data_IF_991684189303
#
_entry.id   IF_991684189303
#
_cell.length_a   1.000
_cell.length_b   1.000
_cell.length_c   1.000
_cell.angle_alpha   90.00
_cell.angle_beta   90.00
_cell.angle_gamma   90.00
#
_symmetry.space_group_name_H-M   'P 1'
#
loop_
_entity.id
_entity.type
_entity.pdbx_description
1 polymer ?
#
# COMPACT_ATOMS: atom_id res chain seq x y z
N UNK A 1 5.10 -6.45 -55.47
CA UNK A 1 4.92 -7.67 -54.44
C UNK A 1 5.66 -7.06 -53.01
N UNK A 2 6.61 -6.96 -52.98
CA UNK A 2 7.66 -6.61 -51.69
C UNK A 2 6.97 -5.45 -50.59
N UNK A 3 6.78 -4.65 -51.73
CA UNK A 3 6.23 -2.90 -50.83
C UNK A 3 5.34 -3.19 -49.77
N UNK A 4 3.82 -4.24 -50.40
CA UNK A 4 2.96 -4.12 -50.20
C UNK A 4 2.88 -4.83 -48.70
N UNK A 5 3.60 -5.92 -48.51
CA UNK A 5 4.45 -6.83 -47.22
C UNK A 5 4.96 -6.06 -46.15
N UNK A 6 5.95 -5.07 -46.52
CA UNK A 6 6.82 -3.98 -45.85
C UNK A 6 5.52 -3.36 -44.99
N UNK A 7 4.84 -2.80 -45.81
CA UNK A 7 3.79 -1.85 -45.23
C UNK A 7 3.10 -3.13 -44.29
N UNK A 8 2.20 -3.79 -44.65
CA UNK A 8 1.26 -4.19 -43.80
C UNK A 8 1.79 -4.91 -42.29
N UNK A 9 3.43 -4.97 -42.63
CA UNK A 9 4.09 -5.54 -41.49
C UNK A 9 4.48 -4.35 -40.11
N UNK A 10 4.60 -3.04 -40.77
CA UNK A 10 4.61 -2.05 -39.90
C UNK A 10 3.72 -1.51 -38.90
N UNK A 11 2.12 -1.85 -40.09
CA UNK A 11 0.87 -0.98 -39.08
C UNK A 11 0.32 -2.15 -38.53
N UNK A 12 1.17 -3.60 -38.67
CA UNK A 12 1.06 -4.73 -37.55
C UNK A 12 1.69 -4.38 -35.92
N UNK A 13 3.35 -3.93 -36.78
CA UNK A 13 3.64 -3.50 -35.02
C UNK A 13 3.41 -2.12 -34.54
N UNK A 14 2.97 -1.69 -35.45
CA UNK A 14 2.60 0.02 -34.98
C UNK A 14 1.24 -0.16 -33.78
N UNK A 15 0.18 -1.26 -34.76
CA UNK A 15 -0.96 -1.72 -33.27
C UNK A 15 -0.76 -2.35 -32.36
N UNK A 16 0.03 -3.42 -32.60
CA UNK A 16 0.41 -4.01 -31.30
C UNK A 16 1.17 -3.43 -30.31
N UNK A 17 2.47 -2.84 -30.29
CA UNK A 17 2.61 -1.21 -29.80
C UNK A 17 1.84 -0.34 -29.34
N UNK A 18 1.33 0.17 -29.89
CA UNK A 18 -0.18 1.02 -29.33
C UNK A 18 -1.03 0.11 -28.49
N UNK A 19 -1.53 -1.02 -28.98
CA UNK A 19 -1.91 -2.16 -27.91
C UNK A 19 -1.61 -2.15 -26.69
N UNK A 20 -0.23 -2.41 -26.41
CA UNK A 20 0.56 -2.62 -25.49
C UNK A 20 0.87 -1.19 -24.57
N UNK A 21 1.22 -0.60 -25.20
CA UNK A 21 1.24 1.28 -24.44
C UNK A 21 0.06 1.69 -23.75
N UNK A 22 -1.16 1.31 -24.61
CA UNK A 22 -3.01 1.31 -24.04
C UNK A 22 -2.92 0.75 -23.01
N UNK A 23 -2.97 -0.74 -23.11
CA UNK A 23 -3.00 -1.83 -21.79
C UNK A 23 -2.11 -1.47 -20.67
N UNK A 24 -0.55 -0.95 -20.85
CA UNK A 24 0.38 -0.43 -20.01
C UNK A 24 -0.37 0.66 -19.33
N UNK A 25 -0.54 1.53 -19.69
CA UNK A 25 -1.24 3.21 -19.15
C UNK A 25 -2.87 2.97 -18.74
N UNK A 26 -3.24 1.97 -18.86
CA UNK A 26 -4.86 1.40 -18.24
C UNK A 26 -4.49 0.57 -16.93
N UNK A 27 -3.09 0.20 -16.80
CA UNK A 27 -3.26 -0.59 -15.34
C UNK A 27 -2.67 0.63 -13.82
N UNK A 28 -3.63 0.24 -13.00
CA UNK A 28 -2.88 1.70 -12.26
C UNK A 28 -1.61 1.04 -12.01
N UNK A 29 -0.39 2.04 -11.80
CA UNK A 29 0.93 1.92 -11.24
C UNK A 29 0.99 1.22 -10.25
N UNK A 30 1.97 0.74 -9.08
CA UNK A 30 2.32 -0.23 -8.34
C UNK A 30 2.40 1.59 -7.35
N UNK A 31 2.16 1.67 -6.16
CA UNK A 31 1.90 2.98 -5.23
C UNK A 31 3.67 2.84 -5.06
N UNK A 32 4.17 3.62 -5.35
CA UNK A 32 5.80 4.44 -5.18
C UNK A 32 6.08 5.53 -4.29
N UNK A 33 6.92 5.67 -3.96
CA UNK A 33 7.81 6.76 -2.92
C UNK A 33 6.95 8.52 -3.17
N UNK A 34 6.13 9.08 -2.66
CA UNK A 34 5.86 10.31 -2.77
C UNK A 34 6.73 11.35 -2.54
N UNK A 35 6.75 12.19 -3.71
CA UNK A 35 8.01 13.61 -3.41
C UNK A 35 7.80 13.72 -1.85
N UNK A 36 8.86 14.32 -1.88
CA UNK A 36 9.02 15.23 -0.46
C UNK A 36 8.97 17.11 -0.87
N UNK A 37 7.39 16.76 -0.10
CA UNK A 37 7.55 18.87 -0.64
C UNK A 37 7.54 19.35 1.17
N UNK A 38 8.06 20.16 1.69
CA UNK A 38 7.83 21.18 2.89
C UNK A 38 6.31 20.87 3.23
N UNK A 39 5.94 20.25 4.34
CA UNK A 39 4.95 19.73 4.96
C UNK A 39 4.73 20.24 6.60
N UNK A 40 3.65 21.10 6.76
CA UNK A 40 3.53 20.73 8.90
C UNK A 40 2.83 20.02 8.83
N UNK A 41 3.52 19.14 10.25
CA UNK A 41 2.43 18.14 10.68
C UNK A 41 1.31 18.06 10.82
N UNK A 42 0.21 17.53 10.41
CA UNK A 42 -1.39 17.22 10.36
C UNK A 42 -1.42 17.82 11.98
N UNK A 43 -2.09 18.62 12.35
CA UNK A 43 -3.28 18.70 13.78
C UNK A 43 -3.02 17.32 14.23
N UNK A 44 -3.29 17.24 15.68
CA UNK A 44 -3.98 16.07 16.46
C UNK A 44 -5.20 15.31 16.16
N UNK A 45 -5.29 14.02 15.96
CA UNK A 45 -6.95 13.66 15.84
C UNK A 45 -7.63 14.15 16.67
N UNK A 46 -9.39 14.45 16.22
CA UNK A 46 -9.99 15.03 17.14
C UNK A 46 -10.28 13.42 18.10
N UNK A 47 -10.66 13.85 19.49
CA UNK A 47 -11.28 12.87 20.07
C UNK A 47 -11.98 12.10 19.71
N UNK A 48 -12.12 10.96 20.02
CA UNK A 48 -13.15 9.78 19.50
C UNK A 48 -12.91 9.39 17.96
N UNK A 49 -12.18 10.19 17.49
CA UNK A 49 -11.35 9.69 15.73
C UNK A 49 -11.20 7.82 15.99
N UNK A 50 -11.73 7.16 15.42
CA UNK A 50 -11.98 5.67 15.37
C UNK A 50 -10.07 4.90 15.24
N UNK A 51 -9.53 6.02 14.42
CA UNK A 51 -8.54 5.80 13.85
C UNK A 51 -7.19 5.19 15.13
N UNK A 52 -7.66 7.12 15.62
CA UNK A 52 -6.78 7.01 17.00
C UNK A 52 -6.75 6.32 17.95
N UNK A 53 -8.21 5.49 18.37
CA UNK A 53 -8.64 4.70 19.50
C UNK A 53 -8.22 3.28 18.86
N UNK A 54 -8.14 3.01 17.70
CA UNK A 54 -7.45 1.42 17.34
C UNK A 54 -5.79 1.41 17.21
N UNK A 55 -5.10 2.88 16.97
CA UNK A 55 -3.74 3.35 16.66
C UNK A 55 -3.73 4.03 17.89
N UNK A 56 -4.23 3.38 18.92
CA UNK A 56 -3.63 5.20 20.44
C UNK A 56 -2.11 5.10 20.47
N UNK A 57 -1.93 6.68 20.07
CA UNK A 57 -0.57 7.13 20.15
C UNK A 57 0.03 7.56 21.31
N UNK A 58 1.50 6.79 21.57
CA UNK A 58 1.60 6.94 23.34
C UNK A 58 2.19 8.82 23.24
N UNK A 59 1.78 8.96 24.64
CA UNK A 59 2.60 10.21 24.97
C UNK A 59 3.73 10.68 25.20
N UNK A 60 4.34 11.12 23.95
CA UNK A 60 5.82 11.20 23.95
C UNK A 60 5.83 12.83 23.90
N UNK A 61 6.69 13.39 24.04
CA UNK A 61 7.14 14.76 23.61
C UNK A 61 6.90 15.04 22.23
N UNK A 62 6.85 15.62 21.36
CA UNK A 62 6.63 15.84 20.02
C UNK A 62 7.67 17.14 20.04
N UNK A 63 8.44 16.78 19.30
CA UNK A 63 9.64 17.73 19.11
C UNK A 63 9.88 17.87 17.35
N UNK A 64 8.94 18.69 16.52
CA UNK A 64 8.66 18.71 15.19
C UNK A 64 9.31 19.92 14.75
N UNK A 65 10.84 19.88 15.86
CA UNK A 65 12.19 20.95 15.29
C UNK A 65 13.06 20.17 15.36
N UNK A 66 12.75 18.82 16.17
CA UNK A 66 14.31 17.99 16.85
C UNK A 66 15.11 17.85 15.42
N UNK A 67 16.45 18.05 15.21
CA UNK A 67 17.61 17.59 14.55
C UNK A 67 17.79 16.02 14.52
N UNK A 68 17.48 14.94 13.90
CA UNK A 68 17.71 13.61 13.93
C UNK A 68 16.36 12.79 13.58
N UNK A 69 16.81 11.37 14.17
CA UNK A 69 16.03 10.64 12.80
C UNK A 69 14.64 9.97 14.49
N UNK A 70 15.48 10.24 15.58
CA UNK A 70 14.53 9.43 16.83
C UNK A 70 13.90 10.57 17.04
N UNK A 71 12.39 9.36 17.49
CA UNK A 71 11.26 9.98 18.05
C UNK A 71 10.15 9.66 17.46
N UNK A 72 9.01 10.20 17.89
CA UNK A 72 7.82 9.76 17.45
C UNK A 72 7.25 10.43 15.53
N UNK A 73 7.42 9.49 14.97
CA UNK A 73 6.82 9.26 13.29
C UNK A 73 5.13 9.08 13.26
N UNK A 74 4.76 10.45 12.80
CA UNK A 74 3.29 10.07 12.75
C UNK A 74 2.64 9.63 10.99
N UNK A 75 2.06 9.09 10.51
CA UNK A 75 1.43 9.07 9.46
C UNK A 75 0.44 10.04 9.07
N UNK A 76 1.02 11.05 7.72
CA UNK A 76 0.05 12.38 7.54
C UNK A 76 -1.30 12.18 6.26
N UNK A 77 -2.00 12.87 6.39
CA UNK A 77 -2.56 12.86 4.95
C UNK A 77 -2.26 12.49 3.66
N UNK A 78 -2.65 11.97 2.69
CA UNK A 78 -2.30 11.81 1.32
C UNK A 78 -1.23 10.56 1.52
N UNK A 79 -1.02 9.89 2.65
CA UNK A 79 -0.62 7.70 2.92
C UNK A 79 -2.08 7.71 1.94
N UNK A 80 -1.11 6.53 1.22
CA UNK A 80 -1.65 5.72 0.63
C UNK A 80 -2.05 4.17 0.88
N UNK A 81 -2.99 3.39 0.86
CA UNK A 81 -2.69 2.01 0.87
C UNK A 81 -3.82 1.05 0.07
N UNK A 82 -3.42 -0.25 -0.27
CA UNK A 82 -4.14 -0.96 -0.97
C UNK A 82 -3.88 -2.29 -0.91
N UNK A 83 -4.48 -3.01 -1.98
CA UNK A 83 -3.74 -4.29 -2.30
C UNK A 83 -4.01 -4.28 -3.74
N UNK A 84 -3.37 -5.61 -4.61
CA UNK A 84 -3.56 -6.39 -5.73
C UNK A 84 -3.49 -7.63 -5.68
N UNK A 85 -5.57 -8.05 -6.20
CA UNK A 85 -4.99 -8.97 -6.51
C UNK A 85 -5.05 -9.65 -7.93
N UNK A 86 -4.24 -10.69 -8.37
CA UNK A 86 -4.34 -11.21 -9.94
C UNK A 86 -5.58 -11.97 -10.23
N UNK A 87 -5.63 -11.55 -11.38
CA UNK A 87 -7.10 -12.39 -11.85
C UNK A 87 -7.15 -12.60 -12.91
N UNK A 88 -7.88 -13.66 -13.33
CA UNK A 88 -7.83 -14.60 -14.71
C UNK A 88 -9.15 -14.62 -15.17
N UNK A 89 -9.74 -13.84 -16.75
CA UNK A 89 -10.92 -13.86 -17.03
C UNK A 89 -10.86 -15.17 -18.09
N UNK A 90 -12.22 -16.04 -17.81
CA UNK A 90 -12.20 -16.58 -18.69
C UNK A 90 -12.43 -16.91 -20.44
N UNK A 91 -12.68 -15.19 -20.54
CA UNK A 91 -12.87 -14.40 -22.01
C UNK A 91 -11.72 -13.75 -22.36
N UNK A 92 -10.70 -13.50 -21.57
CA UNK A 92 -9.98 -12.61 -21.63
C UNK A 92 -8.57 -12.92 -21.34
N UNK A 93 -7.44 -13.13 -22.47
CA UNK A 93 -6.10 -13.69 -22.68
C UNK A 93 -5.08 -12.89 -22.05
N UNK A 94 -5.33 -11.27 -21.02
CA UNK A 94 -4.49 -10.90 -20.19
C UNK A 94 -4.69 -10.68 -19.20
N UNK A 95 -4.10 -11.29 -18.30
CA UNK A 95 -3.94 -11.00 -16.73
C UNK A 95 -4.27 -9.58 -16.38
N UNK A 96 -5.16 -9.54 -15.48
CA UNK A 96 -5.71 -8.01 -14.95
C UNK A 96 -5.16 -7.94 -13.57
N UNK A 97 -4.76 -7.22 -12.83
CA UNK A 97 -4.96 -6.76 -11.84
C UNK A 97 -6.00 -5.91 -11.08
N UNK A 98 -7.18 -6.56 -10.27
CA UNK A 98 -8.05 -5.78 -9.49
C UNK A 98 -6.91 -4.93 -8.77
N UNK A 99 -7.42 -3.59 -8.04
CA UNK A 99 -6.70 -2.75 -7.64
C UNK A 99 -7.54 -1.77 -6.73
N UNK A 100 -7.73 -1.83 -5.46
CA UNK A 100 -8.29 -0.89 -4.78
C UNK A 100 -7.61 -0.35 -3.35
N UNK A 101 -8.01 1.36 -3.01
CA UNK A 101 -6.97 1.31 -2.77
C UNK A 101 -7.85 2.82 -1.74
N UNK A 102 -7.30 3.23 -0.27
CA UNK A 102 -7.59 4.10 0.52
C UNK A 102 -6.68 4.94 1.01
N UNK A 103 -7.40 6.10 1.24
CA UNK A 103 -6.13 7.42 2.11
C UNK A 103 -6.95 7.55 3.47
N UNK A 104 -7.72 6.40 3.82
CA UNK A 104 -8.23 6.51 5.38
C UNK A 104 -7.95 5.67 5.81
N UNK A 105 -6.19 6.15 6.69
CA UNK A 105 -5.75 5.54 7.49
C UNK A 105 -4.67 6.28 8.16
N UNK A 106 -4.11 5.68 9.38
CA UNK A 106 -3.60 6.67 10.56
C UNK A 106 -2.76 5.54 11.39
N UNK A 107 -1.91 6.54 11.64
CA UNK A 107 -1.33 5.65 12.31
C UNK A 107 0.54 6.60 12.92
N UNK A 108 1.21 5.54 13.52
CA UNK A 108 2.71 6.32 14.18
C UNK A 108 3.68 4.88 14.42
N UNK A 109 5.26 5.86 14.31
CA UNK A 109 6.13 4.66 14.30
C UNK A 109 6.99 5.75 15.20
N UNK A 110 7.65 4.89 16.43
CA UNK A 110 8.29 5.08 17.29
C UNK A 110 9.80 4.57 17.26
N UNK A 111 10.91 5.57 17.10
CA UNK A 111 12.27 5.05 16.62
C UNK A 111 13.27 5.98 17.51
N UNK A 112 14.24 4.70 18.51
CA UNK A 112 14.64 4.91 19.26
C UNK A 112 16.21 4.75 18.82
N UNK A 113 17.32 5.27 19.38
CA UNK A 113 18.45 4.89 19.05
C UNK A 113 19.49 5.82 18.77
N UNK A 114 20.49 5.83 18.45
CA UNK A 114 21.19 7.24 17.70
C UNK A 114 21.25 7.31 16.26
N UNK A 115 21.49 8.78 15.69
CA UNK A 115 21.22 8.88 14.72
C UNK A 115 22.20 7.40 13.47
N UNK A 116 23.05 7.48 14.02
CA UNK A 116 24.29 6.43 13.47
C UNK A 116 23.55 5.03 13.62
N UNK A 117 22.52 4.53 14.55
CA UNK A 117 21.99 3.31 14.94
C UNK A 117 20.88 3.35 15.03
N UNK A 118 19.68 3.94 14.04
CA UNK A 118 18.21 3.63 14.53
C UNK A 118 18.08 2.90 14.41
N UNK A 119 16.77 2.68 15.33
CA UNK A 119 16.04 1.47 15.90
C UNK A 119 14.02 1.70 15.53
N UNK A 120 13.32 0.71 15.25
CA UNK A 120 11.72 0.91 15.07
C UNK A 120 12.26 0.42 16.45
N UNK A 121 11.61 1.13 17.81
CA UNK A 121 11.07 0.46 19.08
C UNK A 121 9.23 -0.32 18.78
N UNK A 122 8.48 0.33 18.28
CA UNK A 122 7.27 -0.06 17.96
C UNK A 122 6.14 0.64 17.24
N UNK A 123 5.20 0.37 16.80
CA UNK A 123 4.38 1.56 16.00
C UNK A 123 2.87 0.50 16.10
N UNK A 124 2.09 1.62 15.26
CA UNK A 124 0.84 1.12 14.89
C UNK A 124 0.43 1.77 13.56
N UNK A 125 -0.21 1.14 12.82
CA UNK A 125 -0.64 1.68 11.49
C UNK A 125 -1.97 0.62 11.62
N UNK A 126 -3.47 1.38 11.37
CA UNK A 126 -4.75 1.01 10.90
C UNK A 126 -5.29 1.38 10.05
N UNK A 127 -5.88 1.07 8.93
CA UNK A 127 -6.73 1.46 7.79
C UNK A 127 -8.05 1.45 8.02
N UNK A 128 -8.48 2.10 7.74
CA UNK A 128 -10.84 1.86 7.68
C UNK A 128 -10.34 1.02 5.91
N UNK A 129 -10.97 -0.25 6.36
CA UNK A 129 -11.02 -1.32 4.95
C UNK A 129 -12.51 -0.79 4.28
N UNK A 130 -13.16 -0.14 4.96
CA UNK A 130 -14.87 -0.07 4.48
C UNK A 130 -14.25 1.07 3.12
N UNK A 131 -13.60 2.14 3.24
CA UNK A 131 -13.25 3.05 2.43
C UNK A 131 -12.54 2.54 1.06
N UNK A 132 -12.07 1.16 0.98
CA UNK A 132 -11.50 1.03 -0.10
C UNK A 132 -12.04 0.98 -1.20
N UNK A 133 -11.69 1.50 -2.48
CA UNK A 133 -12.26 2.07 -3.56
C UNK A 133 -11.09 1.34 -4.84
N UNK A 134 -11.75 0.81 -5.64
CA UNK A 134 -11.63 0.49 -7.07
C UNK A 134 -11.06 1.04 -8.09
N UNK A 135 -9.28 0.95 -8.49
CA UNK A 135 -8.97 1.93 -9.29
C UNK A 135 -8.90 1.51 -10.60
N UNK A 136 -8.66 0.24 -10.47
CA UNK A 136 -8.20 -0.09 -12.28
C UNK A 136 -9.84 -0.23 -13.19
N UNK A 137 -9.74 -0.59 -14.56
CA UNK A 137 -10.57 -0.37 -15.16
C UNK A 137 -10.67 -1.54 -16.07
N UNK A 138 -11.97 -2.26 -16.26
CA UNK A 138 -11.72 -3.74 -17.10
C UNK A 138 -13.32 -2.85 -18.03
N UNK A 139 -12.48 -3.05 -19.34
CA UNK A 139 -13.93 -3.02 -20.33
C UNK A 139 -15.10 -3.49 -20.44
N UNK A 140 -16.06 -2.24 -20.48
CA UNK A 140 -17.34 -2.88 -19.93
C UNK A 140 -18.39 -3.55 -19.19
N UNK A 141 -16.99 -3.28 -17.69
CA UNK A 141 -17.35 -3.56 -16.45
C UNK A 141 -16.56 -2.49 -15.53
N UNK A 142 -18.32 -2.30 -14.41
CA UNK A 142 -18.20 -1.53 -13.95
C UNK A 142 -17.48 -1.88 -12.45
N UNK A 143 -16.27 -1.10 -12.33
CA UNK A 143 -15.33 -2.09 -10.98
C UNK A 143 -15.54 -1.00 -9.59
N UNK A 144 -16.32 -0.47 -9.33
CA UNK A 144 -16.88 -0.06 -8.27
C UNK A 144 -17.93 -0.95 -7.21
N UNK A 145 -18.48 -2.09 -8.62
CA UNK A 145 -19.64 -3.27 -8.04
C UNK A 145 -18.75 -4.17 -7.28
N UNK A 146 -17.28 -4.42 -7.19
CA UNK A 146 -16.26 -5.02 -6.48
C UNK A 146 -15.87 -4.64 -5.59
N UNK A 147 -16.19 -3.02 -5.33
CA UNK A 147 -15.65 -2.88 -3.80
C UNK A 147 -16.56 -3.16 -2.46
N UNK A 148 -18.03 -3.59 -3.01
CA UNK A 148 -19.01 -4.17 -1.73
C UNK A 148 -18.30 -5.58 -1.74
N UNK A 149 -18.33 -6.45 -2.86
CA UNK A 149 -17.34 -7.66 -2.44
C UNK A 149 -16.03 -7.54 -1.56
N UNK A 150 -15.11 -6.92 -1.93
CA UNK A 150 -13.78 -6.51 -1.47
C UNK A 150 -14.47 -6.31 0.37
N UNK A 151 -15.45 -5.51 0.40
CA UNK A 151 -15.26 -5.02 2.35
C UNK A 151 -16.39 -6.43 2.47
N UNK A 152 -16.81 -6.82 1.96
CA UNK A 152 -17.48 -8.16 2.63
C UNK A 152 -16.39 -9.59 3.12
N UNK A 153 -15.81 -10.13 1.80
CA UNK A 153 -14.44 -10.63 1.59
C UNK A 153 -13.41 -10.34 3.29
N UNK A 154 -13.55 -9.15 3.15
CA UNK A 154 -12.68 -8.48 4.57
C UNK A 154 -13.51 -8.29 6.14
N UNK A 155 -14.62 -8.89 5.77
CA UNK A 155 -15.58 -8.85 6.76
C UNK A 155 -15.75 -7.18 7.39
N UNK A 156 -15.56 -5.95 6.80
CA UNK A 156 -15.04 -4.54 7.15
C UNK A 156 -16.35 -4.22 7.74
N UNK A 157 -17.52 -4.80 8.00
CA UNK A 157 -18.87 -4.38 8.68
C UNK A 157 -18.05 -4.97 10.54
N UNK A 158 -17.62 -5.85 10.51
CA UNK A 158 -17.45 -6.36 12.04
C UNK A 158 -15.73 -6.13 12.29
N UNK A 159 -15.04 -5.84 11.37
CA UNK A 159 -14.00 -5.58 11.77
C UNK A 159 -12.99 -4.90 10.41
N UNK A 160 -14.13 -3.64 10.97
CA UNK A 160 -13.55 -2.34 9.73
C UNK A 160 -12.18 -2.12 9.95
N UNK A 161 -11.37 -2.48 10.98
CA UNK A 161 -9.44 -1.71 10.51
C UNK A 161 -8.79 -3.42 10.06
N UNK A 162 -7.99 -3.00 9.19
CA UNK A 162 -6.69 -3.74 9.35
C UNK A 162 -5.53 -2.92 10.06
N UNK A 163 -4.95 -3.91 10.90
CA UNK A 163 -3.58 -3.26 11.60
C UNK A 163 -2.57 -4.05 11.52
N UNK A 164 -1.22 -3.21 11.14
CA UNK A 164 -0.27 -3.55 11.40
C UNK A 164 0.70 -3.12 12.20
N UNK A 165 1.68 -3.87 13.33
CA UNK A 165 2.16 -3.83 14.60
C UNK A 165 3.86 -4.10 14.04
N UNK A 166 4.69 -3.35 13.58
CA UNK A 166 6.29 -3.29 13.36
C UNK A 166 6.75 -3.83 14.97
N UNK A 167 7.43 -4.98 14.38
CA UNK A 167 8.39 -5.41 15.84
C UNK A 167 9.63 -4.66 16.19
N UNK A 168 10.20 -4.34 17.19
CA UNK A 168 11.49 -3.69 17.29
C UNK A 168 12.48 -4.38 16.44
N UNK A 169 13.21 -3.26 15.56
CA UNK A 169 14.29 -3.23 14.46
C UNK A 169 14.98 -2.82 14.38
N UNK A 170 16.60 -3.17 14.37
CA UNK A 170 17.28 -1.88 14.07
C UNK A 170 17.31 -1.62 12.15
N UNK A 171 17.81 -0.60 12.17
CA UNK A 171 17.35 0.17 10.76
C UNK A 171 19.14 -0.14 10.25
N UNK A 172 19.32 -0.82 9.42
CA UNK A 172 20.44 -0.29 8.47
C UNK A 172 20.25 0.33 7.26
N UNK A 173 20.39 2.15 7.64
CA UNK A 173 20.14 3.27 6.74
C UNK A 173 20.88 4.58 7.44
N UNK A 174 21.51 5.22 6.61
CA UNK A 174 22.15 6.65 6.55
C UNK A 174 21.42 8.04 6.53
N UNK A 175 21.21 7.78 8.08
CA UNK A 175 20.08 9.28 8.20
C UNK A 175 20.53 10.48 7.85
N UNK A 176 21.48 10.52 7.22
CA UNK A 176 22.17 11.68 6.51
C UNK A 176 22.16 11.88 4.90
N UNK A 177 22.07 10.90 4.59
CA UNK A 177 21.82 10.81 2.76
C UNK A 177 19.84 11.01 3.23
N UNK A 178 19.72 11.59 1.38
CA UNK A 178 18.32 12.09 1.19
C UNK A 178 18.17 11.33 0.20
N UNK A 179 18.93 9.93 -0.01
CA UNK A 179 19.14 9.09 -0.95
C UNK A 179 17.73 7.70 -0.71
N UNK A 180 17.39 7.23 -2.17
CA UNK A 180 16.46 6.10 -1.40
C UNK A 180 17.00 5.10 -0.76
N UNK A 181 16.53 4.48 0.12
CA UNK A 181 17.13 3.38 0.86
C UNK A 181 16.15 2.09 1.17
N UNK A 182 16.65 1.02 1.24
CA UNK A 182 15.65 0.01 1.32
C UNK A 182 15.83 -0.56 2.80
N UNK A 183 14.46 -0.95 3.18
CA UNK A 183 14.67 -1.49 4.09
C UNK A 183 13.20 -2.87 4.27
N UNK A 184 13.60 -3.60 5.35
CA UNK A 184 12.66 -4.34 5.65
C UNK A 184 12.01 -4.72 7.25
N UNK A 185 10.69 -4.63 7.09
CA UNK A 185 10.18 -4.01 8.36
C UNK A 185 9.15 -5.42 8.69
N UNK A 186 8.84 -6.43 9.44
CA UNK A 186 8.32 -7.42 9.81
C UNK A 186 7.48 -6.96 11.11
N UNK A 187 6.61 -7.50 11.53
CA UNK A 187 5.58 -7.04 12.34
C UNK A 187 4.18 -8.14 11.94
N UNK A 188 3.13 -7.86 13.01
CA UNK A 188 1.94 -8.69 13.32
C UNK A 188 0.73 -7.93 12.17
N UNK A 189 0.21 -8.25 11.56
CA UNK A 189 -0.34 -8.15 10.31
C UNK A 189 -1.95 -8.45 11.11
N UNK A 190 -3.36 -7.65 11.12
CA UNK A 190 -4.20 -8.30 11.91
C UNK A 190 -5.47 -7.80 10.42
N UNK A 191 -5.43 -8.81 9.94
CA UNK A 191 -7.17 -8.68 8.70
C UNK A 191 -8.42 -9.61 9.10
N UNK A 192 -9.42 -8.90 9.49
CA UNK A 192 -10.57 -9.43 9.49
C UNK A 192 -10.58 -10.61 11.09
N UNK A 193 -9.98 -9.51 11.61
CA UNK A 193 -9.55 -9.91 13.54
C UNK A 193 -8.79 -11.57 13.56
N UNK A 194 -7.83 -12.09 12.16
CA UNK A 194 -6.91 -12.57 12.29
C UNK A 194 -5.62 -12.05 11.86
N UNK A 195 -4.50 -12.32 13.27
CA UNK A 195 -3.04 -11.81 13.17
C UNK A 195 -2.39 -13.11 12.67
N UNK A 196 -1.38 -12.51 11.86
CA UNK A 196 -0.36 -13.08 10.99
C UNK A 196 1.04 -12.49 11.36
N UNK A 197 1.87 -12.63 11.15
CA UNK A 197 3.29 -12.23 10.65
C UNK A 197 3.52 -12.25 9.47
N UNK A 198 3.61 -10.98 8.95
CA UNK A 198 3.91 -10.34 7.41
C UNK A 198 5.27 -9.20 7.82
N UNK A 199 6.07 -9.18 6.53
CA UNK A 199 7.23 -8.59 6.26
C UNK A 199 7.20 -7.78 5.32
N UNK A 200 7.21 -6.32 4.94
CA UNK A 200 7.31 -4.93 4.20
C UNK A 200 8.32 -4.92 3.84
N UNK A 201 8.64 -5.04 2.42
CA UNK A 201 9.93 -4.37 1.82
C UNK A 201 9.67 -3.25 1.22
N UNK A 202 10.57 -2.40 1.90
CA UNK A 202 10.16 -0.63 1.94
C UNK A 202 11.20 0.12 1.31
N UNK A 203 10.65 0.65 0.18
CA UNK A 203 11.83 1.95 -0.36
C UNK A 203 11.78 3.28 0.34
N UNK A 204 12.79 4.04 1.10
CA UNK A 204 12.77 5.10 2.27
C UNK A 204 13.23 6.02 1.81
N UNK A 205 12.90 6.93 1.72
CA UNK A 205 13.76 8.79 1.77
C UNK A 205 13.48 9.38 2.97
N UNK A 206 14.57 9.53 4.07
CA UNK A 206 14.26 11.02 4.93
C UNK A 206 14.69 12.00 4.01
N UNK A 207 13.87 13.44 3.97
CA UNK A 207 14.16 14.76 3.55
C UNK A 207 13.37 15.82 3.89
N UNK A 208 14.26 16.99 4.40
CA UNK A 208 13.31 17.75 4.95
C UNK A 208 12.49 17.93 6.17
N UNK A 209 13.33 16.58 6.68
CA UNK A 209 12.42 16.58 8.19
C UNK A 209 10.92 15.18 8.02
N UNK A 210 10.82 15.03 6.39
CA UNK A 210 9.87 14.15 6.10
C UNK A 210 10.34 12.80 5.59
N UNK A 211 9.79 11.38 6.18
CA UNK A 211 9.70 10.34 5.86
C UNK A 211 9.02 9.69 4.96
N UNK A 212 9.41 9.49 3.45
CA UNK A 212 8.47 8.71 2.54
C UNK A 212 8.77 7.57 2.26
N UNK A 213 7.72 6.27 2.27
CA UNK A 213 8.06 4.88 2.38
C UNK A 213 7.15 4.49 1.45
N UNK A 214 7.45 4.06 0.54
CA UNK A 214 6.62 2.86 -0.09
C UNK A 214 7.37 1.73 -0.32
N UNK A 215 6.28 0.63 -0.59
CA UNK A 215 6.30 -0.86 -0.84
C UNK A 215 5.10 -1.81 -0.91
N UNK A 216 5.65 -3.16 -0.62
CA UNK A 216 4.97 -3.82 -0.74
C UNK A 216 5.00 -5.37 0.30
N UNK A 217 3.90 -6.20 0.42
CA UNK A 217 3.91 -7.24 0.94
C UNK A 217 3.08 -8.04 0.00
N UNK A 218 3.43 -9.51 0.21
CA UNK A 218 2.88 -10.58 -0.28
C UNK A 218 1.87 -11.73 0.66
N UNK A 219 0.34 -11.40 1.48
CA UNK A 219 0.10 -12.24 1.90
C UNK A 219 -0.75 -13.35 0.94
N UNK A 220 -1.01 -14.85 1.81
CA UNK A 220 -1.81 -15.55 0.93
C UNK A 220 -3.29 -14.99 1.87
N UNK A 221 -4.31 -15.45 1.00
CA UNK A 221 -5.76 -14.93 1.67
C UNK A 221 -5.96 -15.99 2.66
N UNK A 222 -6.22 -16.98 2.47
CA UNK A 222 -6.53 -18.17 2.79
C UNK A 222 -6.02 -18.13 4.65
N UNK A 223 -5.00 -17.71 5.09
CA UNK A 223 -3.96 -17.54 6.03
C UNK A 223 -5.16 -16.72 7.00
N UNK A 224 -5.76 -15.57 6.52
CA UNK A 224 -6.83 -14.56 6.70
C UNK A 224 -8.31 -14.85 7.23
N UNK A 225 -8.53 -16.42 6.47
CA UNK A 225 -9.89 -16.81 6.57
C UNK A 225 -10.92 -16.14 5.04
N UNK A 226 -10.19 -15.48 4.32
CA UNK A 226 -10.73 -14.91 3.30
C UNK A 226 -10.52 -15.85 1.94
N UNK A 227 -12.06 -16.42 1.38
CA UNK A 227 -11.95 -17.21 0.17
C UNK A 227 -12.15 -16.63 -0.58
N UNK A 228 -11.15 -16.44 -1.70
CA UNK A 228 -11.31 -16.07 -2.90
C UNK A 228 -11.48 -16.86 -3.80
N UNK A 229 -12.57 -16.16 -4.38
CA UNK A 229 -13.34 -16.73 -6.51
C UNK A 229 -11.93 -18.02 -7.05
N UNK A 230 -12.35 -19.09 -6.96
CA UNK A 230 -11.27 -19.98 -7.50
C UNK A 230 -12.01 -20.34 -8.91
N UNK A 231 -13.30 -20.08 -9.40
CA UNK A 231 -13.67 -20.85 -10.20
C UNK A 231 -15.51 -20.02 -10.17
N UNK A 232 -15.91 -18.99 -10.07
CA UNK A 232 -16.86 -18.78 -9.97
C UNK A 232 -17.88 -18.58 -11.36
N UNK A 233 -18.59 -19.28 -11.63
CA UNK A 233 -18.96 -19.20 -13.25
C UNK A 233 -18.52 -19.71 -14.14
N UNK A 234 -16.89 -20.19 -14.26
CA UNK A 234 -16.43 -20.14 -15.29
C UNK A 234 -15.85 -18.74 -15.26
N UNK A 235 -15.92 -17.52 -14.97
CA UNK A 235 -16.19 -16.08 -15.96
C UNK A 235 -14.59 -15.78 -14.71
N UNK A 236 -14.17 -15.92 -13.63
CA UNK A 236 -13.19 -15.23 -12.84
C UNK A 236 -12.47 -16.30 -12.04
N UNK A 237 -11.50 -16.09 -12.46
CA UNK A 237 -10.13 -16.59 -11.12
C UNK A 237 -9.74 -15.83 -10.78
N UNK A 238 -9.31 -15.76 -9.09
CA UNK A 238 -8.59 -14.83 -8.27
C UNK A 238 -7.43 -16.24 -7.92
N UNK A 239 -5.98 -15.14 -7.79
CA UNK A 239 -5.01 -15.55 -7.35
C UNK A 239 -5.05 -15.51 -5.52
N UNK A 240 -4.87 -16.61 -4.69
CA UNK A 240 -5.34 -16.34 -3.14
C UNK A 240 -3.63 -15.63 -2.87
N UNK A 241 -2.45 -15.14 -3.40
CA UNK A 241 -1.94 -14.55 -2.79
C UNK A 241 -2.04 -12.90 -3.35
N UNK A 242 -2.43 -12.30 -2.51
CA UNK A 242 -2.43 -11.21 -2.56
C UNK A 242 -1.32 -9.87 -2.21
N UNK A 243 -0.44 -9.11 -2.88
CA UNK A 243 -0.33 -7.86 -3.04
C UNK A 243 -0.09 -6.87 -2.26
N UNK A 244 -0.28 -6.92 -0.80
CA UNK A 244 -0.58 -5.30 -0.18
C UNK A 244 0.34 -4.23 -0.67
N UNK A 245 0.17 -3.26 -0.92
CA UNK A 245 0.78 -2.24 -1.23
C UNK A 245 0.70 -0.91 -0.62
N UNK A 246 2.13 0.25 0.06
CA UNK A 246 1.77 1.31 0.85
C UNK A 246 2.66 1.97 0.25
N UNK A 247 2.49 3.72 0.46
CA UNK A 247 2.54 4.96 0.18
C UNK A 247 2.68 5.84 1.18
N UNK A 248 3.67 5.86 2.20
CA UNK A 248 3.32 6.79 3.33
C UNK A 248 4.06 8.03 3.29
N UNK A 249 3.30 8.68 4.56
CA UNK A 249 4.41 9.87 4.88
C UNK A 249 3.85 9.98 6.13
N UNK A 250 5.27 10.62 6.26
CA UNK A 250 5.41 10.48 8.17
C UNK A 250 6.45 11.68 8.67
N UNK A 251 5.73 12.78 9.39
CA UNK A 251 6.25 13.60 9.91
C UNK A 251 6.48 13.32 11.51
N UNK A 252 7.06 14.45 12.30
CA UNK A 252 7.51 14.56 13.36
C UNK A 252 6.27 15.57 13.89
N UNK A 253 5.84 14.88 15.04
CA UNK A 253 4.66 15.26 15.04
C UNK A 253 4.95 16.90 16.41
#
# INVERSE_FOLDING_TARGET
>A
MWKVVAGAAILAILGTAAAITYFNHTRPQALGLQSATARTPAPSPSPGDPLAEVCRRPAVPGNAGSTGVGGLWVIQPHSVVGYRAHEKFAEVTSPHDAVARTERLGGWLLVGGSDSAPAVVTGCIAIDVRTLQSIDELPGFNTSDRDDIARDFLSARSHPYVVFQPYPVALTLNVLSDAVQRLTLAGDLEIGGIAKSASFKLDVRLKDGQVSAAGQTTVHAGDYGIEVPQEVGGFVRVNPDIVLEVSLILLKP
#
